data_IF_035365660105
#
_entry.id   IF_035365660105
#
_cell.length_a   1.000
_cell.length_b   1.000
_cell.length_c   1.000
_cell.angle_alpha   90.00
_cell.angle_beta   90.00
_cell.angle_gamma   90.00
#
_symmetry.space_group_name_H-M   'P 1'
#
loop_
_entity.id
_entity.type
_entity.pdbx_description
1 polymer ?
#
# COMPACT_ATOMS: atom_id res chain seq x y z
N UNK A 1 -12.64 -13.20 13.51
CA UNK A 1 -12.32 -12.39 11.79
C UNK A 1 -11.06 -12.22 11.71
N UNK A 2 -10.70 -12.36 10.30
CA UNK A 2 -9.51 -12.13 10.00
C UNK A 2 -9.45 -11.04 9.07
N UNK A 3 -8.01 -10.52 8.78
CA UNK A 3 -8.19 -9.17 8.25
C UNK A 3 -8.63 -9.16 6.74
N UNK A 4 -8.18 -10.45 5.76
CA UNK A 4 -8.92 -10.72 4.40
C UNK A 4 -10.05 -10.74 4.89
N UNK A 5 -10.68 -11.46 5.36
CA UNK A 5 -11.98 -11.44 5.82
C UNK A 5 -12.85 -10.53 5.70
N UNK A 6 -12.53 -9.50 6.19
CA UNK A 6 -13.37 -8.27 6.54
C UNK A 6 -12.81 -7.53 4.89
N UNK A 7 -12.33 -7.05 4.76
CA UNK A 7 -11.50 -6.99 3.18
C UNK A 7 -12.51 -7.22 2.52
N UNK A 8 -12.65 -8.76 2.08
CA UNK A 8 -13.27 -8.72 1.57
C UNK A 8 -14.85 -9.06 1.31
N UNK A 9 -15.22 -8.86 2.37
CA UNK A 9 -17.05 -8.32 2.76
C UNK A 9 -17.19 -6.76 2.15
N UNK A 10 -15.87 -5.78 2.09
CA UNK A 10 -15.92 -4.86 1.57
C UNK A 10 -15.95 -4.35 0.48
N UNK A 11 -15.27 -5.93 -0.42
CA UNK A 11 -15.43 -6.00 -1.64
C UNK A 11 -13.98 -5.17 -1.99
N UNK A 12 -13.18 -5.26 -1.37
CA UNK A 12 -11.10 -4.65 -1.30
C UNK A 12 -10.71 -5.26 -1.61
N UNK A 13 -10.00 -5.45 -2.43
CA UNK A 13 -8.58 -6.33 -2.88
C UNK A 13 -7.59 -5.54 -3.05
N UNK A 14 -6.42 -5.85 -2.11
CA UNK A 14 -5.22 -5.01 -2.41
C UNK A 14 -4.60 -5.68 -3.42
N UNK A 15 -4.17 -4.03 -3.99
CA UNK A 15 -2.88 -4.61 -4.87
C UNK A 15 -1.85 -4.65 -4.95
N UNK A 16 -0.83 -5.04 -5.74
CA UNK A 16 0.51 -5.39 -5.41
C UNK A 16 1.17 -4.02 -5.38
N UNK A 17 1.75 -4.33 -4.19
CA UNK A 17 2.92 -3.17 -3.55
C UNK A 17 3.47 -2.28 -4.93
N UNK A 18 3.67 -1.05 -4.28
CA UNK A 18 4.30 -0.22 -5.48
C UNK A 18 5.91 -0.58 -5.53
N UNK A 19 6.28 -0.27 -6.89
CA UNK A 19 8.28 -0.68 -6.60
C UNK A 19 8.77 1.00 -5.65
N UNK A 20 9.72 0.85 -5.27
CA UNK A 20 10.58 2.14 -5.28
C UNK A 20 11.09 2.76 -6.15
N UNK A 21 10.76 4.08 -5.73
CA UNK A 21 10.37 5.36 -7.76
C UNK A 21 12.24 6.13 -7.31
N UNK A 22 12.82 5.39 -6.30
CA UNK A 22 14.19 5.91 -6.18
C UNK A 22 15.03 5.02 -5.09
N UNK A 23 16.04 5.65 -4.36
CA UNK A 23 16.81 4.78 -3.97
C UNK A 23 16.60 4.44 -2.41
N UNK A 24 15.74 3.55 -2.05
CA UNK A 24 15.20 3.26 -0.94
C UNK A 24 14.52 1.89 -0.79
N UNK A 25 14.42 1.61 0.10
CA UNK A 25 13.64 0.34 0.26
C UNK A 25 12.12 0.33 0.85
N UNK A 26 11.12 -0.37 0.37
CA UNK A 26 9.64 -0.35 0.37
C UNK A 26 8.89 0.12 1.82
N UNK A 27 10.05 -0.74 2.32
CA UNK A 27 9.91 -1.08 3.98
C UNK A 27 10.86 -1.07 5.10
N UNK A 28 11.16 -0.51 6.22
CA UNK A 28 12.13 -1.66 7.01
C UNK A 28 11.47 -1.70 8.62
N UNK A 29 12.28 -2.56 9.34
CA UNK A 29 11.72 -2.83 10.25
C UNK A 29 13.07 -3.19 11.64
N UNK A 30 12.81 -2.30 12.35
CA UNK A 30 13.64 -2.60 13.92
C UNK A 30 12.31 -2.53 15.02
N UNK A 31 13.17 -4.17 15.58
CA UNK A 31 12.61 -4.65 16.61
C UNK A 31 11.11 -5.23 16.21
N UNK A 32 10.18 -4.00 16.99
CA UNK A 32 8.47 -4.78 16.88
C UNK A 32 8.23 -3.26 15.74
N UNK A 33 8.64 -2.20 15.13
CA UNK A 33 8.61 -1.30 15.08
C UNK A 33 8.91 -1.84 12.97
N UNK A 34 7.35 -1.81 12.32
CA UNK A 34 7.62 -1.33 10.59
C UNK A 34 7.37 0.05 10.39
N UNK A 35 8.19 0.32 9.51
CA UNK A 35 8.32 1.47 8.82
C UNK A 35 7.60 1.17 7.39
N UNK A 36 6.45 1.86 6.91
CA UNK A 36 6.60 1.70 5.22
C UNK A 36 6.98 2.86 4.79
N UNK A 37 7.32 3.30 3.63
CA UNK A 37 7.58 4.34 3.09
C UNK A 37 6.81 4.96 2.40
N UNK A 38 6.31 6.05 1.89
CA UNK A 38 4.97 7.12 1.13
C UNK A 38 4.46 5.90 0.51
N UNK A 39 3.34 5.66 0.30
CA UNK A 39 2.52 5.30 -0.55
C UNK A 39 1.62 6.12 -1.21
N UNK A 40 1.41 6.17 -2.84
CA UNK A 40 0.53 6.69 -3.58
C UNK A 40 -0.81 6.60 -3.74
N UNK A 41 -1.87 7.08 -4.09
CA UNK A 41 -3.22 6.73 -4.12
C UNK A 41 -3.58 6.16 -5.64
N UNK A 42 -3.01 4.92 -6.02
CA UNK A 42 -2.62 4.06 -6.86
C UNK A 42 -3.91 2.55 -6.48
N UNK A 43 -4.93 2.54 -7.69
CA UNK A 43 -5.10 1.36 -7.40
C UNK A 43 -4.99 0.46 -9.11
N UNK A 44 -5.70 -0.67 -9.32
CA UNK A 44 -4.91 -1.64 -10.37
C UNK A 44 -5.87 -0.79 -11.78
N UNK A 45 -6.34 0.12 -11.20
CA UNK A 45 -6.38 1.31 -12.57
C UNK A 45 -5.39 1.93 -12.48
N UNK A 46 -4.68 2.50 -12.26
CA UNK A 46 -4.06 3.25 -11.99
C UNK A 46 -3.54 4.33 -10.96
N UNK A 47 -3.06 5.30 -10.86
CA UNK A 47 -2.86 6.59 -10.14
C UNK A 47 -4.08 7.61 -9.92
N UNK A 48 -4.63 7.82 -8.75
CA UNK A 48 -5.65 8.76 -8.92
C UNK A 48 -4.95 10.42 -8.56
N UNK A 49 -5.39 11.16 -9.82
CA UNK A 49 -4.83 12.45 -9.97
C UNK A 49 -5.52 13.17 -9.01
N UNK A 50 -5.20 14.16 -8.08
CA UNK A 50 -5.55 15.49 -7.79
C UNK A 50 -5.55 17.06 -8.86
N UNK A 51 -6.68 17.75 -8.49
CA UNK A 51 -6.06 18.90 -9.26
C UNK A 51 -5.22 20.02 -8.21
N UNK A 52 -4.68 20.83 -8.56
CA UNK A 52 -3.89 21.92 -7.83
C UNK A 52 -4.36 22.88 -8.13
#
# INVERSE_FOLDING_TARGET
MSIHARLAELGVTLPEPAKAVANYVPYVRTGELLHISGQLSNDASGGLKGTV
#
